data_IF_188044405674
#
_entry.id   IF_188044405674
#
_cell.length_a   1.000
_cell.length_b   1.000
_cell.length_c   1.000
_cell.angle_alpha   90.00
_cell.angle_beta   90.00
_cell.angle_gamma   90.00
#
_symmetry.space_group_name_H-M   'P 1'
#
loop_
_entity.id
_entity.type
_entity.pdbx_description
1 polymer ?
#
# COMPACT_ATOMS: atom_id res chain seq x y z
N UNK A 1 -0.97 -10.42 -108.76
CA UNK A 1 -1.50 -10.27 -107.78
C UNK A 1 -0.55 -9.53 -106.40
N UNK A 2 -0.95 -8.66 -106.46
CA UNK A 2 -0.03 -7.69 -105.01
C UNK A 2 -0.21 -8.21 -104.03
N UNK A 3 0.55 -8.28 -103.15
CA UNK A 3 0.23 -8.26 -101.60
C UNK A 3 1.07 -7.20 -100.83
N UNK A 4 0.16 -6.37 -99.93
CA UNK A 4 0.80 -5.31 -99.57
C UNK A 4 0.34 -5.82 -98.18
N UNK A 5 1.60 -6.22 -97.28
CA UNK A 5 1.81 -6.12 -95.72
C UNK A 5 1.81 -4.86 -95.08
N UNK A 6 0.19 -3.97 -94.80
CA UNK A 6 0.20 -3.21 -94.05
C UNK A 6 0.57 -3.87 -92.37
N UNK A 7 1.35 -3.81 -91.95
CA UNK A 7 1.72 -3.62 -90.10
C UNK A 7 0.63 -2.84 -89.42
N UNK A 8 0.30 -3.53 -88.66
CA UNK A 8 -0.52 -2.49 -88.19
C UNK A 8 0.20 -1.23 -86.89
N UNK A 9 -0.57 -0.12 -87.07
CA UNK A 9 0.75 1.22 -86.60
C UNK A 9 0.72 1.32 -84.55
N UNK A 10 0.23 0.35 -84.19
CA UNK A 10 -0.16 0.20 -82.80
C UNK A 10 1.54 -0.51 -82.36
N UNK A 11 2.26 -1.59 -83.32
CA UNK A 11 3.50 -2.39 -83.40
C UNK A 11 4.29 -1.29 -82.96
N UNK A 12 4.71 -0.05 -83.50
CA UNK A 12 5.48 0.83 -83.89
C UNK A 12 5.45 1.61 -82.33
N UNK A 13 4.30 2.08 -82.03
CA UNK A 13 3.71 2.12 -80.53
C UNK A 13 4.28 1.61 -79.54
N UNK A 14 3.61 0.27 -79.82
CA UNK A 14 4.83 -0.68 -78.25
C UNK A 14 6.14 -0.31 -78.54
N UNK A 15 6.76 -0.44 -79.45
CA UNK A 15 8.45 -0.44 -80.01
C UNK A 15 9.19 0.87 -79.52
N UNK A 16 8.11 1.68 -79.69
CA UNK A 16 8.51 3.08 -79.51
C UNK A 16 8.17 3.34 -77.82
N UNK A 17 7.35 2.58 -76.73
CA UNK A 17 6.95 2.33 -75.31
C UNK A 17 7.87 1.69 -74.66
N UNK A 18 8.12 0.90 -75.08
CA UNK A 18 9.38 -0.10 -74.60
C UNK A 18 10.85 0.33 -74.64
N UNK A 19 11.37 1.01 -75.39
CA UNK A 19 12.39 2.08 -75.63
C UNK A 19 12.37 3.27 -74.80
N UNK A 20 11.86 3.86 -74.42
CA UNK A 20 11.58 4.91 -74.11
C UNK A 20 11.37 4.68 -72.27
N UNK A 21 10.57 3.03 -72.09
CA UNK A 21 10.64 2.71 -70.63
C UNK A 21 12.56 2.30 -70.09
N UNK A 22 12.06 1.87 -71.22
CA UNK A 22 14.23 1.52 -70.95
C UNK A 22 15.04 2.70 -70.54
N UNK A 23 14.86 3.58 -71.72
CA UNK A 23 15.71 4.57 -71.43
C UNK A 23 15.55 5.42 -70.13
N UNK A 24 14.27 5.49 -69.31
CA UNK A 24 13.95 5.99 -68.30
C UNK A 24 14.27 5.11 -66.87
N UNK A 25 14.64 4.01 -66.94
CA UNK A 25 15.18 3.38 -66.22
C UNK A 25 16.84 3.46 -66.21
N UNK A 26 17.90 3.96 -67.15
CA UNK A 26 19.13 3.84 -66.80
C UNK A 26 19.76 5.53 -67.07
N UNK A 27 18.24 6.53 -66.59
CA UNK A 27 18.15 7.91 -66.48
C UNK A 27 18.13 8.22 -65.17
N UNK A 28 17.96 7.12 -64.28
CA UNK A 28 18.07 7.78 -63.21
C UNK A 28 19.14 6.83 -62.35
N UNK A 29 20.15 7.38 -62.06
CA UNK A 29 21.43 7.30 -61.39
C UNK A 29 21.47 7.78 -59.87
N UNK A 30 20.43 7.56 -58.94
CA UNK A 30 19.83 8.28 -57.83
C UNK A 30 18.98 7.82 -56.82
N UNK A 31 18.48 6.37 -57.34
CA UNK A 31 17.39 6.20 -56.41
C UNK A 31 17.51 4.62 -56.03
N UNK A 32 18.69 4.45 -56.29
CA UNK A 32 19.76 3.06 -55.11
C UNK A 32 20.03 4.23 -53.63
N UNK A 33 19.26 3.65 -53.38
CA UNK A 33 19.52 4.46 -52.00
C UNK A 33 21.17 3.37 -51.21
N UNK A 34 21.95 4.11 -51.16
CA UNK A 34 23.34 3.37 -50.90
C UNK A 34 22.81 3.20 -49.23
N UNK A 35 22.36 1.75 -48.80
CA UNK A 35 22.06 1.12 -47.63
C UNK A 35 23.21 1.88 -46.93
N UNK A 36 23.50 2.64 -46.40
CA UNK A 36 24.81 2.84 -45.42
C UNK A 36 24.70 1.96 -44.46
N UNK A 37 26.23 1.34 -44.71
CA UNK A 37 26.01 -0.18 -43.51
C UNK A 37 26.37 0.38 -42.37
N UNK A 38 25.27 0.42 -41.39
CA UNK A 38 25.41 0.92 -40.37
C UNK A 38 26.43 0.05 -39.20
N UNK A 39 27.42 -0.13 -39.03
CA UNK A 39 28.13 -0.35 -38.10
C UNK A 39 28.10 0.10 -36.55
N UNK A 40 27.85 -1.28 -35.73
CA UNK A 40 28.03 -0.80 -34.41
C UNK A 40 29.00 0.29 -34.14
N UNK A 41 28.56 1.17 -33.18
CA UNK A 41 29.72 2.51 -32.59
C UNK A 41 30.36 1.50 -31.49
N UNK A 42 31.54 1.95 -31.55
CA UNK A 42 32.26 1.43 -30.40
C UNK A 42 31.64 2.25 -29.16
N UNK A 43 31.63 0.86 -27.95
CA UNK A 43 31.53 1.18 -26.60
C UNK A 43 32.37 1.44 -26.04
N UNK A 44 32.50 3.12 -25.18
CA UNK A 44 33.29 3.33 -24.62
C UNK A 44 33.24 2.65 -22.87
N UNK A 45 34.12 2.12 -22.26
CA UNK A 45 34.07 1.67 -21.24
C UNK A 45 33.88 2.42 -20.08
N UNK A 46 32.62 1.68 -19.33
CA UNK A 46 32.60 2.23 -17.84
C UNK A 46 33.55 2.44 -16.67
N UNK A 47 34.11 3.40 -16.46
CA UNK A 47 35.29 3.70 -15.00
C UNK A 47 34.46 3.01 -14.09
N UNK A 48 34.98 2.68 -12.89
CA UNK A 48 34.81 1.77 -11.39
C UNK A 48 33.21 3.07 -11.14
N UNK A 49 32.73 1.66 -10.37
CA UNK A 49 31.23 2.55 -9.79
C UNK A 49 31.61 3.25 -8.76
N UNK A 50 31.43 4.52 -8.53
CA UNK A 50 31.38 5.35 -7.41
C UNK A 50 30.71 4.72 -5.82
N UNK A 51 31.73 4.74 -4.66
CA UNK A 51 31.18 4.62 -3.39
C UNK A 51 29.37 4.27 -3.45
N UNK A 52 28.55 5.52 -3.39
CA UNK A 52 27.44 5.51 -3.58
C UNK A 52 26.57 4.52 -4.47
N UNK A 53 27.29 4.14 -5.73
CA UNK A 53 26.35 3.74 -6.22
C UNK A 53 26.65 1.97 -6.07
N UNK A 54 27.82 1.79 -5.09
CA UNK A 54 27.79 0.46 -4.89
C UNK A 54 27.43 0.13 -3.83
N UNK A 55 27.31 1.18 -3.04
CA UNK A 55 26.34 1.19 -1.28
C UNK A 55 24.94 0.78 -2.25
N UNK A 56 24.27 1.69 -3.27
CA UNK A 56 22.42 1.25 -3.46
C UNK A 56 22.70 -0.21 -3.91
N UNK A 57 23.35 -0.95 -4.57
CA UNK A 57 23.68 -2.13 -5.13
C UNK A 57 23.61 -2.69 -3.80
N UNK A 58 24.21 -3.08 -3.71
CA UNK A 58 24.51 -3.83 -2.41
C UNK A 58 23.44 -3.83 -1.25
N UNK A 59 22.57 -2.62 -0.73
CA UNK A 59 21.34 -2.73 -0.24
C UNK A 59 20.48 -3.29 -1.02
N UNK A 60 20.23 -3.55 -2.19
CA UNK A 60 19.67 -4.13 -3.10
C UNK A 60 19.90 -5.71 -3.14
N UNK A 61 21.14 -5.92 -3.58
CA UNK A 61 21.35 -7.71 -3.84
C UNK A 61 20.91 -7.94 -2.43
N UNK A 62 21.18 -7.71 -0.85
CA UNK A 62 20.71 -7.44 0.42
C UNK A 62 19.15 -8.49 0.71
N UNK A 63 18.81 -7.18 -0.11
CA UNK A 63 17.28 -6.78 0.68
C UNK A 63 15.96 -7.46 -0.40
N UNK A 64 16.75 -7.35 -1.33
CA UNK A 64 15.65 -7.90 -2.56
C UNK A 64 15.44 -9.42 -2.66
N UNK A 65 15.83 -10.26 -2.01
CA UNK A 65 15.64 -11.85 -1.81
C UNK A 65 14.10 -11.94 -0.83
N UNK A 66 14.33 -10.83 0.25
CA UNK A 66 13.16 -10.84 0.89
C UNK A 66 11.95 -10.10 0.48
N UNK A 67 11.63 -9.52 -0.50
CA UNK A 67 10.47 -9.40 -0.89
C UNK A 67 10.23 -10.19 -2.42
N UNK A 68 8.95 -10.27 -1.97
CA UNK A 68 7.84 -11.17 -2.38
C UNK A 68 6.92 -10.60 -3.30
N UNK A 69 6.07 -10.96 -4.14
CA UNK A 69 4.93 -10.62 -5.14
C UNK A 69 4.12 -11.16 -4.11
N UNK A 70 2.80 -10.56 -4.51
CA UNK A 70 1.51 -11.23 -3.86
C UNK A 70 0.64 -10.78 -5.59
N UNK A 71 0.03 -12.29 -5.50
CA UNK A 71 -1.50 -12.18 -6.79
C UNK A 71 -2.71 -12.61 -5.47
N UNK A 72 -3.67 -11.67 -5.26
CA UNK A 72 -4.69 -11.78 -5.10
C UNK A 72 -5.93 -12.62 -5.87
N UNK A 73 -6.40 -14.14 -5.58
CA UNK A 73 -7.42 -14.44 -6.05
C UNK A 73 -8.87 -14.09 -5.92
N UNK A 74 -9.85 -14.24 -6.97
CA UNK A 74 -11.25 -14.26 -6.85
C UNK A 74 -11.57 -15.51 -7.36
N UNK A 75 -12.51 -15.82 -6.57
CA UNK A 75 -13.67 -17.35 -7.22
C UNK A 75 -14.50 -16.62 -7.97
N UNK A 76 -14.61 -16.32 -9.29
CA UNK A 76 -15.46 -16.69 -10.29
C UNK A 76 -16.21 -17.91 -10.33
N UNK A 77 -17.69 -18.08 -10.31
CA UNK A 77 -18.74 -19.55 -10.79
C UNK A 77 -19.22 -19.13 -11.67
N UNK A 78 -18.98 -19.81 -12.81
CA UNK A 78 -19.65 -19.43 -14.18
C UNK A 78 -21.21 -20.39 -14.05
N UNK A 79 -21.75 -19.27 -14.05
CA UNK A 79 -23.22 -19.68 -14.13
C UNK A 79 -23.83 -21.08 -14.71
N UNK A 80 -23.33 -21.19 -15.95
CA UNK A 80 -23.67 -22.59 -16.73
C UNK A 80 -22.66 -23.69 -16.61
N UNK A 81 -21.65 -23.62 -15.46
CA UNK A 81 -20.81 -24.91 -15.66
C UNK A 81 -20.96 -25.49 -14.23
N UNK A 82 -21.37 -24.89 -13.17
CA UNK A 82 -20.83 -24.67 -11.70
C UNK A 82 -19.31 -25.07 -11.46
N UNK A 83 -18.66 -24.79 -12.28
CA UNK A 83 -17.50 -24.48 -12.29
C UNK A 83 -16.82 -23.70 -11.37
N UNK A 84 -15.87 -23.62 -10.03
CA UNK A 84 -15.39 -22.39 -9.77
C UNK A 84 -13.99 -22.35 -10.01
N UNK A 85 -13.37 -21.01 -10.45
CA UNK A 85 -12.08 -20.87 -11.12
C UNK A 85 -11.96 -19.63 -10.35
N UNK A 86 -10.33 -19.40 -10.05
CA UNK A 86 -9.37 -18.99 -9.25
C UNK A 86 -8.89 -17.84 -10.42
N UNK A 87 -9.27 -16.66 -10.52
CA UNK A 87 -8.89 -15.85 -11.51
C UNK A 87 -8.12 -14.74 -10.48
N UNK A 88 -6.81 -14.00 -10.80
CA UNK A 88 -6.08 -13.23 -10.58
C UNK A 88 -6.75 -11.86 -10.50
N UNK A 89 -7.46 -11.62 -9.36
CA UNK A 89 -8.04 -9.87 -8.79
C UNK A 89 -7.29 -8.61 -8.67
N UNK A 90 -6.06 -8.76 -8.04
CA UNK A 90 -4.98 -7.36 -8.14
C UNK A 90 -3.64 -8.31 -7.83
N UNK A 91 -2.65 -7.33 -7.68
CA UNK A 91 -1.13 -7.86 -7.60
C UNK A 91 -0.55 -6.48 -6.30
N UNK A 92 0.29 -6.90 -5.62
CA UNK A 92 1.04 -6.25 -4.61
C UNK A 92 2.49 -6.71 -3.96
N UNK A 93 3.21 -6.51 -3.87
CA UNK A 93 4.25 -6.49 -2.82
C UNK A 93 4.45 -7.35 -1.20
N UNK A 94 4.92 -7.82 -0.71
CA UNK A 94 5.13 -7.96 0.53
C UNK A 94 7.07 -7.97 0.86
N UNK A 95 7.22 -8.73 2.04
CA UNK A 95 8.22 -9.13 2.54
C UNK A 95 8.27 -9.69 3.56
N UNK A 96 9.31 -10.51 3.59
CA UNK A 96 9.53 -12.02 4.52
C UNK A 96 9.25 -11.21 5.73
N UNK A 97 8.62 -11.32 6.94
CA UNK A 97 9.18 -11.15 8.48
C UNK A 97 9.39 -11.80 8.96
N UNK A 98 9.23 -13.41 8.95
CA UNK A 98 10.66 -14.29 9.71
C UNK A 98 10.40 -16.15 8.89
N UNK A 99 11.58 -16.90 9.28
CA UNK A 99 12.22 -17.88 8.99
C UNK A 99 10.25 -18.86 8.81
N UNK A 100 9.64 -18.36 9.50
CA UNK A 100 8.55 -19.33 9.69
C UNK A 100 7.30 -19.27 8.56
N UNK A 101 7.65 -18.38 7.50
CA UNK A 101 6.65 -17.74 6.38
C UNK A 101 5.86 -17.15 7.02
N UNK A 102 5.88 -16.15 7.18
CA UNK A 102 4.96 -15.34 7.49
C UNK A 102 5.27 -14.00 6.66
N UNK A 103 4.48 -13.42 5.60
CA UNK A 103 4.20 -12.22 5.13
C UNK A 103 3.79 -10.99 5.29
N UNK A 104 4.50 -10.00 5.64
CA UNK A 104 3.83 -8.71 5.87
C UNK A 104 3.17 -8.20 4.59
N UNK A 105 2.27 -7.31 4.06
CA UNK A 105 2.08 -7.01 3.23
C UNK A 105 0.75 -5.35 3.83
N UNK A 106 0.36 -4.46 2.72
CA UNK A 106 -1.02 -4.05 3.07
C UNK A 106 -2.17 -4.89 3.00
N UNK A 107 -2.75 -4.23 3.86
CA UNK A 107 -4.40 -4.84 4.02
C UNK A 107 -5.24 -5.04 2.60
N UNK A 108 -5.53 -3.34 1.75
CA UNK A 108 -5.90 -3.34 0.52
C UNK A 108 -5.28 -4.29 -0.68
N UNK A 109 -3.95 -4.74 -0.36
CA UNK A 109 -3.29 -5.69 -1.56
C UNK A 109 -4.22 -7.27 -1.24
N UNK A 110 -4.73 -7.44 -0.67
CA UNK A 110 -5.66 -8.70 -0.63
C UNK A 110 -7.02 -8.62 0.07
N UNK A 111 -7.54 -7.23 -0.17
CA UNK A 111 -8.79 -6.95 0.37
C UNK A 111 -9.77 -7.89 -0.97
N UNK A 112 -11.12 -7.97 -0.36
CA UNK A 112 -12.15 -8.68 -1.17
C UNK A 112 -11.19 -9.96 -2.26
N UNK A 113 -10.44 -10.32 -1.76
CA UNK A 113 -9.94 -11.68 -2.23
C UNK A 113 -10.71 -12.83 -1.93
N UNK A 114 -10.47 -14.34 -2.65
CA UNK A 114 -10.83 -15.66 -1.93
C UNK A 114 -9.72 -16.16 -1.63
N UNK A 115 -8.38 -16.08 -1.81
CA UNK A 115 -7.28 -16.31 -1.40
C UNK A 115 -6.48 -15.32 -1.90
N UNK A 116 -4.48 -16.28 -1.86
CA UNK A 116 -3.79 -15.04 -1.96
C UNK A 116 -2.45 -16.56 -2.46
N UNK A 117 -1.77 -15.68 -3.74
CA UNK A 117 -0.29 -16.43 -3.89
C UNK A 117 0.58 -15.86 -3.72
N UNK A 118 2.06 -16.34 -3.16
CA UNK A 118 3.42 -15.36 -3.19
C UNK A 118 4.20 -15.84 -3.76
N UNK A 119 4.70 -15.06 -4.70
CA UNK A 119 5.79 -15.68 -5.86
C UNK A 119 7.14 -15.14 -4.91
N UNK A 120 8.46 -15.67 -4.54
CA UNK A 120 9.53 -15.66 -3.82
C UNK A 120 10.45 -14.98 -5.14
N UNK A 121 11.18 -14.78 -4.51
CA UNK A 121 13.12 -14.00 -5.17
C UNK A 121 13.38 -15.01 -6.42
N UNK A 122 12.97 -16.52 -6.02
CA UNK A 122 13.85 -17.63 -6.52
C UNK A 122 12.02 -17.88 -7.96
N UNK A 123 11.44 -17.08 -8.16
CA UNK A 123 9.97 -17.70 -8.98
C UNK A 123 9.45 -18.73 -8.30
N UNK A 124 9.59 -19.62 -7.02
CA UNK A 124 8.52 -20.21 -6.67
C UNK A 124 7.78 -19.69 -6.05
N UNK A 125 6.45 -20.58 -6.23
CA UNK A 125 4.96 -19.64 -6.21
C UNK A 125 4.43 -20.54 -4.80
N UNK A 126 3.54 -19.73 -4.13
CA UNK A 126 3.08 -20.99 -2.98
C UNK A 126 1.77 -19.99 -2.19
N UNK A 127 0.87 -21.43 -2.04
CA UNK A 127 -0.25 -20.96 -1.86
C UNK A 127 -0.09 -19.92 -0.64
N UNK A 128 -0.45 -18.95 -0.28
CA UNK A 128 -0.79 -18.19 1.00
C UNK A 128 -1.81 -18.22 1.76
N UNK A 129 -2.12 -18.25 2.94
CA UNK A 129 -3.35 -18.19 3.77
C UNK A 129 -3.09 -17.33 4.90
N UNK A 130 -4.61 -16.38 5.00
CA UNK A 130 -4.50 -14.95 6.12
C UNK A 130 -4.31 -15.69 7.31
N UNK A 131 -3.33 -14.55 8.07
CA UNK A 131 -2.85 -15.29 9.23
C UNK A 131 -3.66 -13.87 10.60
N UNK A 132 -3.63 -12.74 9.89
CA UNK A 132 -4.35 -11.80 10.54
C UNK A 132 -4.79 -10.43 9.38
N UNK A 133 -5.57 -9.65 10.18
CA UNK A 133 -5.06 -8.21 9.46
C UNK A 133 -5.87 -6.93 10.18
N UNK A 134 -5.24 -5.64 9.84
CA UNK A 134 -5.99 -4.77 10.57
C UNK A 134 -6.10 -3.53 9.44
N UNK A 135 -7.42 -3.36 9.61
CA UNK A 135 -7.58 -2.95 8.04
C UNK A 135 -7.71 -1.46 8.17
N UNK A 136 -7.35 -1.00 9.47
CA UNK A 136 -7.27 0.55 9.99
C UNK A 136 -6.03 1.40 9.75
N UNK A 137 -5.67 0.52 9.69
CA UNK A 137 -3.73 0.67 9.57
C UNK A 137 -3.47 0.21 8.29
N UNK A 138 -3.94 0.08 7.41
CA UNK A 138 -3.32 -0.87 6.04
C UNK A 138 -2.48 -2.09 6.03
N UNK A 139 -2.69 -2.79 7.41
CA UNK A 139 -1.94 -4.03 7.51
C UNK A 139 -2.32 -5.31 7.52
N UNK A 140 -1.61 -6.47 6.27
CA UNK A 140 -2.17 -7.42 6.94
C UNK A 140 -1.05 -8.90 6.62
N UNK A 141 -1.02 -9.76 7.71
CA UNK A 141 -0.04 -11.06 7.45
C UNK A 141 -0.25 -11.73 6.52
N UNK A 142 0.19 -12.82 5.77
CA UNK A 142 -0.31 -14.00 4.81
C UNK A 142 0.85 -15.15 5.92
N UNK A 143 0.67 -16.07 5.55
CA UNK A 143 1.51 -17.28 6.02
C UNK A 143 1.60 -18.13 4.48
N UNK A 144 2.96 -18.51 4.13
CA UNK A 144 3.42 -19.86 3.14
C UNK A 144 3.93 -20.72 4.00
N UNK A 145 4.10 -21.76 2.96
CA UNK A 145 4.93 -23.00 3.40
C UNK A 145 6.12 -23.12 2.40
N UNK A 146 6.88 -22.38 2.67
CA UNK A 146 8.48 -22.55 2.51
C UNK A 146 9.44 -23.08 3.16
N UNK A 147 10.98 -23.18 2.30
CA UNK A 147 11.99 -23.75 2.97
C UNK A 147 12.79 -22.24 3.85
N UNK A 148 13.11 -22.65 4.92
CA UNK A 148 13.44 -21.64 5.96
C UNK A 148 14.69 -20.53 5.10
N UNK A 149 15.63 -21.82 4.26
CA UNK A 149 16.69 -20.90 3.58
C UNK A 149 15.98 -19.68 1.97
N UNK A 150 14.99 -20.12 1.63
CA UNK A 150 14.08 -19.30 0.76
C UNK A 150 13.58 -18.08 1.02
N UNK A 151 13.57 -17.78 2.85
CA UNK A 151 13.11 -17.07 3.71
C UNK A 151 13.26 -16.16 4.60
N UNK A 152 14.56 -14.74 3.97
CA UNK A 152 15.34 -14.06 4.54
C UNK A 152 14.80 -13.72 4.82
N UNK A 153 14.53 -13.17 6.43
CA UNK A 153 13.81 -11.99 6.89
C UNK A 153 14.61 -10.65 6.69
N UNK A 154 13.85 -9.72 6.60
CA UNK A 154 14.40 -8.23 6.54
C UNK A 154 14.78 -7.48 8.15
N UNK A 155 16.12 -7.03 8.38
CA UNK A 155 16.31 -6.78 9.64
C UNK A 155 15.19 -5.20 9.74
N UNK A 156 14.90 -5.31 11.12
CA UNK A 156 13.76 -4.21 11.42
C UNK A 156 15.26 -2.64 12.00
N UNK A 157 14.99 -1.49 11.22
CA UNK A 157 15.27 -0.43 11.53
C UNK A 157 14.70 0.44 12.95
N UNK A 158 14.32 1.85 13.09
CA UNK A 158 13.58 1.82 13.59
C UNK A 158 12.64 3.25 12.95
N UNK A 159 11.51 3.78 13.55
CA UNK A 159 11.26 5.54 12.86
C UNK A 159 11.17 6.12 13.64
N UNK A 160 11.52 6.76 14.68
CA UNK A 160 11.61 7.35 15.78
C UNK A 160 12.99 8.05 15.79
N UNK A 161 13.92 8.06 15.09
CA UNK A 161 15.31 8.55 14.70
C UNK A 161 15.36 9.10 13.62
N UNK A 162 14.13 8.70 12.49
CA UNK A 162 14.11 9.29 11.06
C UNK A 162 14.13 10.90 11.34
N UNK A 163 14.87 11.48 10.08
CA UNK A 163 14.75 12.76 9.92
C UNK A 163 14.63 13.16 8.32
N UNK A 164 14.62 14.11 8.09
CA UNK A 164 13.80 14.75 7.15
C UNK A 164 15.48 15.11 6.12
N UNK A 165 15.40 14.58 4.86
CA UNK A 165 16.63 14.76 4.03
C UNK A 165 17.50 13.08 3.85
N UNK A 166 16.94 12.14 4.99
CA UNK A 166 17.38 10.84 5.13
C UNK A 166 17.12 10.07 4.02
N UNK A 167 18.57 9.45 3.31
CA UNK A 167 18.14 9.06 1.89
C UNK A 167 17.28 7.24 2.42
N UNK A 168 16.37 7.30 1.69
CA UNK A 168 15.49 5.96 1.48
C UNK A 168 15.39 4.89 0.42
N UNK A 169 15.12 4.12 0.17
CA UNK A 169 15.17 2.96 -0.62
C UNK A 169 13.60 2.53 -0.59
N UNK A 170 13.20 2.53 -1.82
CA UNK A 170 11.50 1.22 -1.71
C UNK A 170 11.87 0.12 -2.67
N UNK A 171 11.78 -0.98 -2.08
CA UNK A 171 11.73 -2.35 -2.77
C UNK A 171 10.40 -2.44 -3.43
N UNK A 172 9.99 -3.20 -4.55
CA UNK A 172 8.37 -3.78 -5.10
C UNK A 172 8.90 -4.89 -6.26
N UNK A 173 7.68 -5.40 -5.90
CA UNK A 173 7.93 -6.19 -7.39
C UNK A 173 6.17 -6.81 -8.13
N UNK A 174 5.96 -4.95 -8.59
CA UNK A 174 4.80 -4.97 -9.51
C UNK A 174 4.17 -5.60 -10.18
N UNK A 175 4.77 -6.38 -10.94
CA UNK A 175 4.51 -7.48 -12.05
C UNK A 175 4.70 -8.74 -11.72
N UNK A 176 5.45 -9.02 -10.87
CA UNK A 176 5.69 -10.82 -10.29
C UNK A 176 6.97 -10.93 -11.20
N UNK A 177 7.53 -10.28 -12.31
CA UNK A 177 8.78 -10.32 -12.84
C UNK A 177 10.37 -10.63 -12.18
N UNK A 178 10.28 -8.91 -12.04
CA UNK A 178 11.78 -8.94 -10.83
C UNK A 178 11.37 -7.74 -9.67
N UNK A 179 12.08 -7.74 -8.85
CA UNK A 179 11.97 -6.77 -8.09
C UNK A 179 12.64 -5.48 -8.52
N UNK A 180 11.92 -4.05 -7.92
CA UNK A 180 12.57 -3.00 -8.40
C UNK A 180 12.68 -1.95 -7.75
N UNK A 181 13.71 -0.97 -7.60
CA UNK A 181 14.48 -0.89 -6.45
C UNK A 181 14.18 1.24 -6.79
N UNK A 182 13.44 1.71 -6.34
CA UNK A 182 13.23 2.84 -6.13
C UNK A 182 13.93 3.96 -4.94
N UNK A 183 14.60 5.03 -5.47
CA UNK A 183 15.54 5.76 -4.36
C UNK A 183 14.83 7.11 -4.06
N UNK A 184 14.84 7.34 -3.04
CA UNK A 184 14.57 8.79 -2.48
C UNK A 184 14.68 9.52 -1.00
N UNK A 185 14.04 10.34 -0.84
CA UNK A 185 14.43 10.60 0.75
C UNK A 185 12.74 10.76 1.66
N UNK A 186 13.93 10.83 3.05
CA UNK A 186 12.44 11.45 3.83
C UNK A 186 11.94 12.66 3.81
N UNK A 187 10.86 12.82 3.16
CA UNK A 187 10.20 14.44 2.47
C UNK A 187 9.82 14.98 3.87
N UNK A 188 8.90 14.04 5.38
CA UNK A 188 8.29 14.59 5.78
C UNK A 188 7.79 13.73 6.58
N UNK A 189 7.24 13.94 7.89
CA UNK A 189 7.38 12.93 9.18
C UNK A 189 6.41 13.44 10.00
N UNK A 190 5.17 12.75 10.50
CA UNK A 190 3.90 12.86 10.94
C UNK A 190 3.05 13.45 10.51
N UNK A 191 2.49 12.76 8.98
CA UNK A 191 2.23 13.12 8.31
C UNK A 191 0.64 11.79 8.81
N UNK A 192 -0.64 12.57 7.73
CA UNK A 192 -2.01 11.62 7.96
C UNK A 192 -2.39 11.31 7.03
N UNK A 193 -2.98 10.32 6.56
CA UNK A 193 -3.59 9.58 5.73
C UNK A 193 -4.61 8.92 6.02
N UNK A 194 -5.48 9.20 4.39
CA UNK A 194 -7.26 7.99 5.17
C UNK A 194 -6.94 7.05 4.50
N UNK A 195 -7.19 5.43 5.46
CA UNK A 195 -7.15 4.10 5.23
C UNK A 195 -8.09 4.18 4.14
N UNK A 196 -8.16 2.96 3.96
CA UNK A 196 -9.47 2.36 2.67
C UNK A 196 -10.65 2.29 3.50
N UNK A 197 -10.58 2.11 4.86
CA UNK A 197 -11.90 2.14 5.47
C UNK A 197 -12.25 3.61 6.29
N UNK A 198 -11.81 4.57 5.58
CA UNK A 198 -12.04 6.18 6.21
C UNK A 198 -11.49 6.42 7.33
N UNK A 199 -10.68 5.63 8.16
CA UNK A 199 -10.21 5.67 9.20
C UNK A 199 -8.60 6.94 9.58
N UNK A 200 -8.16 7.38 10.10
CA UNK A 200 -6.69 7.98 10.07
C UNK A 200 -5.81 7.31 10.09
N UNK A 201 -4.71 7.09 8.98
CA UNK A 201 -3.51 6.57 9.79
C UNK A 201 -2.68 7.79 10.12
N UNK A 202 -2.35 8.14 11.56
CA UNK A 202 -1.45 8.87 11.41
C UNK A 202 0.28 8.57 11.79
N UNK A 203 1.27 9.31 11.64
CA UNK A 203 2.62 9.58 12.11
C UNK A 203 3.10 8.55 10.60
N UNK A 204 2.62 8.35 9.87
CA UNK A 204 3.00 7.99 8.47
C UNK A 204 4.73 8.92 8.18
N UNK A 205 5.17 8.54 7.03
CA UNK A 205 6.37 8.93 7.09
C UNK A 205 6.08 9.05 5.27
N UNK A 206 6.19 10.17 4.98
CA UNK A 206 6.37 11.05 3.05
C UNK A 206 7.56 10.64 2.60
N UNK A 207 7.87 10.06 1.60
CA UNK A 207 9.33 10.10 0.94
C UNK A 207 8.68 10.22 -0.75
N UNK A 208 9.28 10.78 -1.35
CA UNK A 208 9.28 11.32 -3.08
C UNK A 208 9.91 9.65 -3.52
N UNK A 209 10.51 8.91 -2.91
CA UNK A 209 10.98 7.62 -3.79
C UNK A 209 9.63 6.74 -4.43
N UNK A 210 9.98 6.69 -5.87
CA UNK A 210 8.36 6.73 -6.47
C UNK A 210 8.23 5.80 -5.88
N UNK A 211 6.97 5.66 -5.74
CA UNK A 211 5.57 4.45 -4.94
C UNK A 211 4.62 4.76 -6.35
N UNK A 212 4.74 3.54 -6.87
CA UNK A 212 3.17 2.97 -7.61
C UNK A 212 2.91 1.99 -7.44
N UNK A 213 1.47 1.73 -8.26
CA UNK A 213 0.75 0.77 -7.93
C UNK A 213 1.77 -0.47 -8.15
N UNK A 214 1.60 -1.58 -7.36
CA UNK A 214 2.69 -2.66 -7.29
C UNK A 214 3.36 -3.02 -6.30
N UNK A 215 4.36 -1.70 -5.69
CA UNK A 215 5.13 -1.28 -4.70
C UNK A 215 4.24 -1.43 -2.96
N UNK A 216 3.22 -0.97 -3.02
CA UNK A 216 2.21 -1.49 -2.01
C UNK A 216 2.44 -2.27 -1.42
N UNK A 217 3.13 -2.36 0.05
CA UNK A 217 2.80 -3.31 1.16
C UNK A 217 4.66 -3.77 0.66
N UNK A 218 5.25 -3.73 0.28
CA UNK A 218 6.62 -3.79 -0.27
C UNK A 218 7.63 -2.76 0.89
N UNK A 219 8.56 -3.30 1.33
CA UNK A 219 9.65 -2.70 2.23
C UNK A 219 9.70 -0.79 1.88
N UNK A 220 9.81 0.49 2.47
CA UNK A 220 11.22 1.52 2.66
C UNK A 220 12.42 1.17 4.13
N UNK A 221 13.33 1.25 3.20
CA UNK A 221 14.33 0.68 3.80
C UNK A 221 15.32 1.72 3.91
N UNK A 222 16.11 2.05 5.06
CA UNK A 222 17.32 2.75 5.48
C UNK A 222 18.58 2.28 4.32
N UNK A 223 19.47 3.40 4.81
CA UNK A 223 20.90 3.51 3.69
C UNK A 223 21.71 1.84 4.41
N UNK A 224 21.14 1.47 5.63
CA UNK A 224 21.56 0.31 5.70
C UNK A 224 21.35 -1.12 5.97
N UNK A 225 19.79 -0.94 4.69
CA UNK A 225 18.64 -1.83 4.23
C UNK A 225 18.31 -2.49 5.44
N UNK A 226 17.77 -1.61 6.23
CA UNK A 226 16.67 -2.11 7.57
C UNK A 226 15.36 -1.36 7.34
N UNK A 227 14.52 -2.12 7.81
CA UNK A 227 13.19 -1.96 7.36
C UNK A 227 12.50 -0.74 8.09
N UNK A 228 12.31 0.68 7.38
CA UNK A 228 11.84 1.53 8.47
C UNK A 228 10.57 1.97 8.31
N UNK A 229 9.76 1.36 7.06
CA UNK A 229 8.45 1.28 7.10
C UNK A 229 7.43 0.74 5.50
N UNK A 230 6.60 0.50 5.93
CA UNK A 230 5.82 -0.46 4.80
C UNK A 230 5.17 0.63 3.59
N UNK A 231 5.11 0.44 2.23
CA UNK A 231 4.63 1.62 1.44
C UNK A 231 3.44 1.51 1.41
N UNK A 232 2.46 2.52 1.57
CA UNK A 232 1.01 2.46 1.11
C UNK A 232 0.24 2.89 0.15
N UNK A 233 0.33 3.99 0.30
CA UNK A 233 -0.50 4.98 -0.53
C UNK A 233 0.43 5.85 -1.38
N UNK A 234 0.04 6.63 -2.78
CA UNK A 234 0.40 8.13 -3.00
C UNK A 234 -0.67 9.02 -2.89
N UNK A 235 -0.08 10.14 -3.02
CA UNK A 235 -1.30 11.27 -3.00
C UNK A 235 -0.97 11.68 -4.58
N UNK A 236 -1.89 10.98 -5.26
CA UNK A 236 -1.84 11.52 -6.52
C UNK A 236 -2.61 11.53 -7.46
N UNK A 237 -3.40 13.00 -8.03
CA UNK A 237 -4.96 13.01 -8.88
C UNK A 237 -4.76 11.60 -10.63
N UNK A 238 -3.67 10.93 -10.76
CA UNK A 238 -3.45 10.34 -11.58
C UNK A 238 -3.72 8.67 -11.68
N UNK A 239 -3.05 8.62 -9.95
CA UNK A 239 -2.68 7.32 -9.40
C UNK A 239 -1.27 7.15 -9.96
N UNK A 240 -0.45 7.92 -10.50
CA UNK A 240 1.09 7.51 -10.64
C UNK A 240 1.57 8.24 -9.89
N UNK A 241 3.39 7.96 -9.22
CA UNK A 241 3.34 9.00 -8.52
C UNK A 241 3.92 10.60 -9.07
N UNK A 242 3.86 11.36 -8.20
CA UNK A 242 3.63 12.47 -8.24
C UNK A 242 4.79 12.97 -7.37
N UNK A 243 5.58 11.96 -6.37
CA UNK A 243 7.12 12.31 -5.75
C UNK A 243 6.29 12.61 -4.74
N UNK A 244 4.79 12.41 -4.10
CA UNK A 244 4.79 11.83 -2.72
C UNK A 244 4.26 10.79 -2.37
N UNK A 245 4.78 9.95 -1.78
CA UNK A 245 4.37 8.32 -1.18
C UNK A 245 3.87 8.71 0.02
N UNK A 246 3.19 7.34 0.34
CA UNK A 246 3.76 6.92 2.54
C UNK A 246 3.90 5.95 2.77
N UNK A 247 4.62 5.98 3.83
CA UNK A 247 4.40 4.79 4.40
C UNK A 247 4.18 4.48 6.08
N UNK A 248 3.22 3.05 6.02
CA UNK A 248 3.37 2.68 7.66
C UNK A 248 4.33 2.73 8.30
N UNK A 249 5.04 3.89 9.48
CA UNK A 249 6.66 3.62 9.91
C UNK A 249 6.19 2.02 10.31
N UNK A 250 7.94 1.74 10.96
CA UNK A 250 8.12 0.32 11.00
C UNK A 250 7.48 0.36 12.74
N UNK A 251 8.04 0.59 13.47
CA UNK A 251 7.92 0.54 15.22
C UNK A 251 6.31 0.83 14.80
N UNK A 252 5.33 0.74 14.45
CA UNK A 252 3.91 0.63 14.16
C UNK A 252 3.95 -0.66 13.21
N UNK A 253 4.53 -0.91 12.52
CA UNK A 253 4.42 -2.41 11.66
C UNK A 253 4.99 -3.55 12.96
N UNK A 254 6.08 -3.32 13.47
CA UNK A 254 6.39 -4.25 14.51
C UNK A 254 5.47 -4.40 15.95
N UNK A 255 4.61 -3.35 16.05
CA UNK A 255 4.02 -3.40 17.48
C UNK A 255 2.57 -4.09 16.53
N UNK A 256 2.20 -4.37 15.76
CA UNK A 256 1.14 -4.88 15.45
C UNK A 256 1.20 -6.31 14.72
N UNK A 257 2.04 -6.31 13.70
CA UNK A 257 2.64 -7.69 13.30
C UNK A 257 2.39 -8.71 14.28
N UNK A 258 3.32 -8.42 15.23
CA UNK A 258 3.11 -10.07 16.37
C UNK A 258 1.82 -10.33 16.70
N UNK A 259 0.82 -9.18 17.13
CA UNK A 259 -0.34 -9.82 17.79
C UNK A 259 -1.21 -10.23 16.12
N UNK A 260 -0.65 -9.85 15.15
CA UNK A 260 -1.58 -10.67 13.77
C UNK A 260 -1.45 -12.17 14.05
N UNK A 261 -0.59 -11.79 14.29
CA UNK A 261 0.22 -13.58 13.90
C UNK A 261 -0.16 -14.39 15.27
N UNK A 262 -0.13 -14.01 16.51
CA UNK A 262 -0.33 -14.62 17.85
C UNK A 262 -2.19 -14.71 17.66
N UNK A 263 -2.59 -14.03 17.14
CA UNK A 263 -3.97 -13.56 18.08
C UNK A 263 -4.93 -13.68 16.50
N UNK A 264 -4.50 -13.77 15.38
CA UNK A 264 -5.42 -13.67 14.02
C UNK A 264 -6.00 -12.39 13.93
N UNK A 265 -6.38 -11.10 15.51
CA UNK A 265 -6.59 -9.76 15.38
C UNK A 265 -5.90 -9.14 15.98
N UNK A 266 -6.08 -7.65 15.67
CA UNK A 266 -5.80 -6.54 16.55
C UNK A 266 -6.57 -6.37 17.50
N UNK A 267 -6.64 -7.29 18.71
CA UNK A 267 -7.22 -6.60 19.67
C UNK A 267 -7.25 -5.85 20.15
N UNK A 268 -8.12 -4.39 19.79
CA UNK A 268 -8.28 -3.12 20.54
C UNK A 268 -8.47 -2.79 21.94
N UNK A 269 -7.88 -2.31 22.77
CA UNK A 269 -8.20 -1.69 24.29
C UNK A 269 -9.54 -0.94 24.08
N UNK A 270 -10.53 -1.28 24.76
CA UNK A 270 -11.66 -0.56 24.62
C UNK A 270 -12.38 -0.57 25.72
N UNK A 271 -13.57 1.14 25.84
CA UNK A 271 -14.14 1.04 26.74
C UNK A 271 -15.78 0.93 26.56
N UNK A 272 -15.92 0.64 25.66
CA UNK A 272 -17.37 -0.59 25.59
C UNK A 272 -18.47 1.10 25.35
N UNK A 273 -18.07 2.15 24.75
CA UNK A 273 -18.67 2.75 24.54
C UNK A 273 -19.62 3.00 23.16
N UNK A 274 -21.08 3.62 22.71
CA UNK A 274 -20.93 3.89 21.56
C UNK A 274 -20.56 5.39 21.22
N UNK A 275 -20.01 5.93 20.70
CA UNK A 275 -20.10 7.51 20.20
C UNK A 275 -21.09 7.96 19.18
N UNK A 276 -21.43 9.19 20.04
CA UNK A 276 -22.71 10.28 19.39
C UNK A 276 -22.32 10.32 17.71
N UNK A 277 -23.24 10.67 16.34
CA UNK A 277 -22.38 11.38 15.25
C UNK A 277 -21.77 12.87 16.07
N UNK A 278 -21.02 13.35 14.85
CA UNK A 278 -20.54 14.99 15.27
C UNK A 278 -21.98 15.75 14.79
N UNK A 279 -22.61 15.45 13.97
CA UNK A 279 -23.94 16.34 14.10
C UNK A 279 -24.78 16.82 15.41
N UNK A 280 -24.39 15.34 16.30
CA UNK A 280 -24.64 16.09 17.68
C UNK A 280 -24.18 16.64 18.11
N UNK A 281 -23.22 16.93 18.15
CA UNK A 281 -22.24 17.63 19.49
C UNK A 281 -22.51 19.16 18.92
N UNK A 282 -22.64 19.55 17.48
CA UNK A 282 -22.50 20.99 17.14
C UNK A 282 -24.01 21.68 16.79
N UNK A 283 -24.78 19.78 17.16
CA UNK A 283 -26.57 20.30 17.47
C UNK A 283 -26.77 21.41 19.22
N UNK A 284 -25.86 20.70 19.74
CA UNK A 284 -25.83 20.27 21.52
C UNK A 284 -24.83 21.40 22.01
N UNK A 285 -24.40 22.10 20.94
CA UNK A 285 -22.88 22.75 21.15
C UNK A 285 -22.21 22.22 22.83
N UNK A 286 -21.77 20.75 22.49
CA UNK A 286 -20.81 20.06 23.41
C UNK A 286 -19.90 20.68 22.96
N UNK A 287 -18.88 20.48 23.83
CA UNK A 287 -17.35 20.27 23.97
C UNK A 287 -16.78 19.85 23.09
N UNK A 288 -15.65 19.69 22.37
CA UNK A 288 -14.91 18.91 21.57
C UNK A 288 -14.39 17.54 22.56
N UNK A 289 -14.98 16.56 21.84
CA UNK A 289 -14.43 15.15 22.26
C UNK A 289 -15.47 14.10 21.88
N UNK A 290 -15.97 13.23 22.69
CA UNK A 290 -16.95 12.04 21.91
C UNK A 290 -18.07 12.09 23.01
N UNK A 291 -19.04 12.26 22.46
CA UNK A 291 -20.16 12.22 23.35
C UNK A 291 -20.48 10.94 22.85
N UNK A 292 -20.70 10.13 24.56
CA UNK A 292 -21.48 9.00 24.84
C UNK A 292 -23.03 8.96 24.85
N UNK A 293 -23.38 7.78 23.61
CA UNK A 293 -24.75 8.03 23.52
C UNK A 293 -25.32 6.59 23.86
N UNK A 294 -24.47 5.45 24.08
CA UNK A 294 -24.68 3.69 24.36
C UNK A 294 -23.29 3.57 25.85
N UNK A 295 -23.89 2.62 26.58
CA UNK A 295 -22.91 2.03 27.40
C UNK A 295 -22.80 1.03 27.57
N UNK A 296 -22.10 0.02 27.24
CA UNK A 296 -22.27 -1.48 27.17
C UNK A 296 -22.18 -2.26 29.06
N UNK A 297 -23.21 -3.39 28.82
CA UNK A 297 -23.31 -3.60 30.36
C UNK A 297 -21.91 -4.64 30.27
N UNK A 298 -21.31 -4.19 31.70
CA UNK A 298 -20.33 -5.04 32.08
C UNK A 298 -18.88 -4.35 31.66
N UNK A 299 -18.87 -3.34 30.96
CA UNK A 299 -17.87 -2.56 30.19
C UNK A 299 -17.42 -2.25 31.30
N UNK A 300 -15.89 -1.42 30.63
CA UNK A 300 -15.08 -0.17 30.98
C UNK A 300 -16.20 0.81 31.65
N UNK A 301 -16.37 1.25 30.56
CA UNK A 301 -17.22 2.65 30.76
C UNK A 301 -18.53 2.79 31.71
N UNK A 302 -18.77 1.43 32.21
CA UNK A 302 -20.33 1.08 32.86
C UNK A 302 -19.64 1.09 34.29
N UNK A 303 -18.47 0.27 34.17
CA UNK A 303 -17.77 0.27 35.55
C UNK A 303 -17.59 1.68 36.42
N UNK A 304 -16.71 2.98 35.56
CA UNK A 304 -16.74 3.97 35.72
C UNK A 304 -17.63 4.76 35.98
N UNK A 305 -19.40 4.93 35.50
CA UNK A 305 -19.86 5.24 35.91
C UNK A 305 -20.43 6.24 34.37
N UNK A 306 -19.91 5.75 33.58
CA UNK A 306 -20.57 6.93 32.48
C UNK A 306 -21.92 6.84 32.39
N UNK A 307 -22.23 7.68 31.33
CA UNK A 307 -23.83 7.70 31.66
C UNK A 307 -23.68 8.55 29.89
N UNK A 308 -24.56 7.67 29.89
CA UNK A 308 -25.09 7.97 27.80
C UNK A 308 -25.90 9.36 27.70
N UNK A 309 -26.40 9.87 26.85
CA UNK A 309 -26.98 10.85 26.30
C UNK A 309 -28.25 10.23 26.00
N UNK A 310 -29.52 10.49 26.23
CA UNK A 310 -31.03 10.07 26.22
C UNK A 310 -32.05 10.41 26.13
N UNK A 311 -32.60 9.95 26.10
CA UNK A 311 -33.97 10.72 25.89
C UNK A 311 -35.18 10.72 27.23
N UNK A 312 -35.48 11.61 27.90
CA UNK A 312 -36.54 11.83 29.08
C UNK A 312 -37.79 11.39 27.97
N UNK A 313 -39.07 11.37 29.61
CA UNK A 313 -40.48 10.75 29.03
C UNK A 313 -40.77 12.21 28.18
N UNK A 314 -40.41 13.23 28.15
CA UNK A 314 -41.39 14.13 26.91
C UNK A 314 -40.57 14.70 26.12
N UNK A 315 -39.60 13.48 25.61
CA UNK A 315 -38.71 13.76 24.55
C UNK A 315 -37.68 14.63 24.53
N UNK A 316 -37.35 15.42 25.84
CA UNK A 316 -36.10 16.21 26.51
C UNK A 316 -35.01 15.34 26.05
N UNK A 317 -34.28 16.55 26.07
CA UNK A 317 -32.37 15.46 25.78
C UNK A 317 -32.06 15.85 27.03
N UNK A 318 -31.76 14.20 28.20
CA UNK A 318 -31.05 14.06 29.16
C UNK A 318 -29.49 14.21 28.96
N UNK A 319 -28.84 15.11 28.84
CA UNK A 319 -27.41 15.14 29.04
C UNK A 319 -26.83 14.18 29.55
N UNK A 320 -25.60 13.81 28.57
CA UNK A 320 -24.62 12.08 29.25
C UNK A 320 -23.21 12.84 29.00
N UNK A 321 -22.48 11.94 29.11
CA UNK A 321 -20.86 11.88 28.99
C UNK A 321 -20.42 12.84 27.75
N UNK A 322 -19.35 13.46 27.52
CA UNK A 322 -18.35 13.61 26.80
C UNK A 322 -16.97 13.58 27.22
N UNK A 323 -16.71 12.17 26.71
CA UNK A 323 -14.91 12.22 26.92
C UNK A 323 -14.20 13.28 25.66
N UNK A 324 -13.49 13.82 27.09
CA UNK A 324 -12.40 14.65 26.40
C UNK A 324 -11.22 14.49 26.53
N UNK A 325 -10.58 13.84 27.66
CA UNK A 325 -9.30 13.25 27.26
C UNK A 325 -9.06 12.09 28.05
N UNK A 326 -8.16 11.23 27.46
CA UNK A 326 -7.69 9.63 28.09
C UNK A 326 -6.27 10.01 28.08
N UNK A 327 -5.75 9.90 29.77
CA UNK A 327 -4.83 10.24 30.36
C UNK A 327 -4.03 11.46 30.07
N UNK A 328 -4.38 12.45 30.16
CA UNK A 328 -4.15 14.24 29.50
C UNK A 328 -4.22 14.34 28.49
N UNK A 329 -4.19 13.35 27.79
CA UNK A 329 -4.18 13.05 25.93
C UNK A 329 -5.98 13.63 25.85
N UNK A 330 -5.67 14.98 24.94
CA UNK A 330 -6.81 15.72 24.31
C UNK A 330 -7.61 14.34 23.16
N UNK A 331 -8.91 14.37 23.66
CA UNK A 331 -9.99 13.45 22.54
C UNK A 331 -10.82 14.92 22.02
N UNK A 332 -10.68 14.88 20.53
CA UNK A 332 -11.35 15.83 20.35
C UNK A 332 -12.36 15.22 19.07
N UNK A 333 -12.04 14.17 18.50
CA UNK A 333 -12.88 12.94 17.84
C UNK A 333 -12.85 11.90 18.32
N UNK A 334 -14.03 10.49 17.41
CA UNK A 334 -13.92 9.67 17.72
C UNK A 334 -12.61 8.68 17.50
N UNK A 335 -12.04 9.28 16.20
CA UNK A 335 -10.27 8.56 15.73
C UNK A 335 -9.45 9.29 16.71
N UNK A 336 -9.49 10.49 17.20
CA UNK A 336 -8.91 10.34 18.80
C UNK A 336 -8.79 9.56 19.70
N UNK A 337 -10.24 9.37 20.54
CA UNK A 337 -10.17 7.84 21.49
C UNK A 337 -9.99 6.73 20.59
N UNK A 338 -9.93 6.44 19.33
CA UNK A 338 -9.64 5.42 19.34
C UNK A 338 -8.49 5.45 19.05
N UNK A 339 -7.37 6.18 18.41
CA UNK A 339 -5.52 6.40 18.44
C UNK A 339 -5.33 6.33 19.96
N UNK A 340 -5.89 6.50 20.68
CA UNK A 340 -5.32 6.94 21.64
C UNK A 340 -5.46 5.92 22.87
N UNK A 341 -6.61 5.10 22.83
CA UNK A 341 -6.95 3.64 23.18
C UNK A 341 -5.82 2.57 22.59
N UNK A 342 -5.97 2.01 20.92
CA UNK A 342 -4.74 1.37 20.16
C UNK A 342 -3.61 1.62 20.88
N UNK A 343 -2.79 2.81 21.60
CA UNK A 343 -1.51 2.47 22.13
C UNK A 343 -1.40 1.91 23.25
N UNK A 344 -2.63 1.34 23.84
CA UNK A 344 -2.48 0.95 24.89
C UNK A 344 -2.83 -0.74 25.33
N UNK A 345 -3.20 -1.14 25.87
CA UNK A 345 -3.40 -2.66 26.33
C UNK A 345 -5.26 -3.02 27.08
N UNK A 346 -5.50 -4.21 26.46
CA UNK A 346 -6.54 -4.44 27.20
C UNK A 346 -5.79 -4.77 28.96
N UNK A 347 -6.83 -4.46 29.59
CA UNK A 347 -6.66 -4.40 31.51
C UNK A 347 -5.23 -3.40 32.08
N UNK A 348 -4.81 -2.35 31.15
CA UNK A 348 -4.33 -1.13 31.35
C UNK A 348 -5.30 -0.09 32.18
N UNK A 349 -5.26 0.49 33.28
CA UNK A 349 -5.37 1.33 33.87
C UNK A 349 -5.55 2.54 33.15
N UNK A 350 -6.81 3.69 32.78
CA UNK A 350 -6.58 4.59 32.24
C UNK A 350 -7.87 5.96 33.10
N UNK A 351 -7.40 6.76 32.91
CA UNK A 351 -8.06 8.17 33.84
C UNK A 351 -8.54 8.99 32.32
N UNK A 352 -9.74 8.98 32.09
CA UNK A 352 -10.65 9.56 30.98
C UNK A 352 -11.18 10.80 32.15
N UNK A 353 -11.14 12.08 31.37
CA UNK A 353 -11.60 13.27 31.33
C UNK A 353 -13.29 13.21 31.08
N UNK A 354 -13.87 13.44 31.29
CA UNK A 354 -15.56 13.56 31.10
C UNK A 354 -15.64 14.47 31.85
N UNK A 355 -16.62 15.12 30.51
CA UNK A 355 -17.32 16.74 30.39
C UNK A 355 -19.37 15.93 30.44
N UNK A 356 -19.67 16.69 31.41
CA UNK A 356 -21.04 16.99 32.29
C UNK A 356 -21.92 18.08 32.11
N UNK A 357 -22.79 18.67 31.51
CA UNK A 357 -23.49 19.79 32.05
C UNK A 357 -22.28 21.32 32.73
N UNK A 358 -21.12 21.41 31.76
CA UNK A 358 -20.45 22.46 32.30
C UNK A 358 -19.26 21.72 33.05
N UNK A 359 -19.26 20.55 33.79
CA UNK A 359 -18.32 20.20 34.66
C UNK A 359 -17.10 19.13 34.05
N UNK A 360 -16.08 19.10 34.10
CA UNK A 360 -15.38 18.03 33.80
C UNK A 360 -14.85 17.50 34.98
N UNK A 361 -14.75 15.82 35.29
CA UNK A 361 -14.19 15.50 36.18
C UNK A 361 -13.55 14.28 35.31
N UNK A 362 -12.61 13.45 36.57
CA UNK A 362 -11.50 12.59 35.78
C UNK A 362 -12.55 11.32 36.69
N UNK A 363 -12.22 10.33 36.00
CA UNK A 363 -12.54 8.91 35.98
C UNK A 363 -11.75 7.64 35.79
N UNK A 364 -11.38 7.10 36.63
CA UNK A 364 -10.28 5.66 36.88
C UNK A 364 -11.19 5.09 36.00
N UNK A 365 -10.82 3.89 34.98
CA UNK A 365 -11.14 2.60 34.40
C UNK A 365 -9.68 1.64 34.35
N UNK A 366 -10.29 0.58 33.95
CA UNK A 366 -9.28 -0.62 33.36
C UNK A 366 -10.23 -0.82 31.97
N UNK A 367 -9.29 -1.05 30.75
CA UNK A 367 -9.40 -1.39 29.54
C UNK A 367 -9.89 -3.04 29.06
N UNK A 368 -10.73 -2.40 28.47
CA UNK A 368 -10.89 -4.13 28.34
C UNK A 368 -10.72 -4.77 26.77
N UNK A 369 -10.35 -6.12 26.68
CA UNK A 369 -10.30 -6.38 25.12
C UNK A 369 -11.76 -6.23 24.29
N UNK A 370 -11.79 -5.25 23.10
CA UNK A 370 -12.48 -5.11 22.43
C UNK A 370 -12.73 -6.68 21.20
N UNK A 371 -14.05 -6.37 21.66
CA UNK A 371 -14.69 -7.34 20.44
C UNK A 371 -13.89 -7.19 18.74
#
# INVERSE_FOLDING_TARGET
MKWSSRFPGWIWALGVALVSATSALTLLPGLVQSRTEATPRTVTPRGPLLAEEQAQIEVFRKTSPSVVHITTLETQRDFFSLNAQQVPRGTGTGFVWDERGHIVTNFHVIQGGSGARVTLSDQSTHRANLVGAFPDRDLAVLKIDAAKDKLPPLALGTSRDLQVGQRVYAIGNPFGLDQTLTVGIVSALNREIESFNNRTIRGVVQTDAAINPGNSGGPLLDSAGRLIGVNTQIASPSGASAGIGFAIPVDEVNRIVPRLIRDGRFVRPALGVTAGPPQMQRALRLPKGVAVVQVGRNTPAARAGLQPFSRGNRGEIVMGDVITAINDEPVESLDDMLAALERRQPGEAVTLTVWREGRSRNVETRLAAGE
#
